data_IF_135129408318
#
_entry.id   IF_135129408318
#
_cell.length_a   1.000
_cell.length_b   1.000
_cell.length_c   1.000
_cell.angle_alpha   90.00
_cell.angle_beta   90.00
_cell.angle_gamma   90.00
#
_symmetry.space_group_name_H-M   'P 1'
#
loop_
_entity.id
_entity.type
_entity.pdbx_description
1 polymer ?
#
# COMPACT_ATOMS: atom_id res chain seq x y z
N UNK A 1 -14.15 14.10 -9.07
CA UNK A 1 -13.33 12.95 -7.82
C UNK A 1 -12.39 11.64 -8.18
N UNK A 2 -12.61 10.62 -8.46
CA UNK A 2 -12.38 9.52 -8.07
C UNK A 2 -11.07 9.87 -9.49
N UNK A 3 -11.06 9.76 -10.70
CA UNK A 3 -10.22 10.16 -11.64
C UNK A 3 -8.66 10.87 -10.96
N UNK A 4 -9.57 12.49 -10.22
CA UNK A 4 -8.63 13.22 -9.60
C UNK A 4 -7.72 12.84 -8.43
N UNK A 5 -7.94 11.87 -8.13
CA UNK A 5 -7.03 11.26 -6.65
C UNK A 5 -5.98 10.11 -8.15
N UNK A 6 -6.33 9.84 -8.51
CA UNK A 6 -5.50 8.90 -9.59
C UNK A 6 -4.09 9.93 -9.85
N UNK A 7 -4.73 11.01 -10.61
CA UNK A 7 -3.60 11.88 -11.26
C UNK A 7 -2.91 12.41 -10.52
N UNK A 8 -3.16 13.19 -9.01
CA UNK A 8 -2.85 13.31 -8.17
C UNK A 8 -1.60 12.53 -7.70
N UNK A 9 -1.96 11.80 -7.30
CA UNK A 9 -1.59 10.62 -6.38
C UNK A 9 -0.13 10.13 -7.21
N UNK A 10 -0.31 9.71 -9.30
CA UNK A 10 0.52 9.92 -10.10
C UNK A 10 1.75 10.68 -10.22
N UNK A 11 0.99 11.99 -10.40
CA UNK A 11 2.08 13.15 -10.41
C UNK A 11 2.77 13.47 -9.35
N UNK A 12 2.56 13.60 -8.32
CA UNK A 12 3.37 13.62 -6.31
C UNK A 12 4.11 12.29 -6.49
N UNK A 13 3.53 11.48 -6.44
CA UNK A 13 4.70 9.88 -6.57
C UNK A 13 5.75 9.94 -8.19
N UNK A 14 5.61 10.68 -9.00
CA UNK A 14 6.74 10.93 -9.86
C UNK A 14 7.08 11.95 -9.57
N UNK A 15 7.27 12.90 -8.43
CA UNK A 15 7.87 14.33 -8.06
C UNK A 15 8.72 13.96 -6.76
N UNK A 16 8.01 12.14 -6.59
CA UNK A 16 9.23 11.61 -5.38
C UNK A 16 10.27 11.04 -5.85
N UNK A 17 10.46 11.08 -7.51
CA UNK A 17 11.97 10.37 -7.99
C UNK A 17 12.52 11.60 -8.53
N UNK A 18 12.31 13.03 -8.29
CA UNK A 18 13.54 13.80 -8.55
C UNK A 18 14.70 14.09 -7.80
N UNK A 19 15.63 14.47 -8.44
CA UNK A 19 17.19 14.48 -7.62
C UNK A 19 17.06 15.39 -6.58
N UNK A 20 16.14 16.80 -6.84
CA UNK A 20 15.88 17.85 -5.73
C UNK A 20 15.35 17.40 -4.95
N UNK A 21 15.57 17.26 -3.13
CA UNK A 21 15.28 16.60 -1.91
C UNK A 21 13.89 17.89 -1.56
N UNK A 22 13.94 19.19 -1.98
CA UNK A 22 13.05 19.50 -1.32
C UNK A 22 12.16 19.70 -1.76
N UNK A 23 11.58 19.12 -3.51
CA UNK A 23 10.82 18.91 -4.10
C UNK A 23 10.57 17.13 -3.75
N UNK A 24 11.18 16.12 -3.65
CA UNK A 24 11.06 15.57 -2.71
C UNK A 24 9.76 15.25 -1.89
N UNK A 25 10.54 16.32 -1.05
CA UNK A 25 10.02 16.30 0.58
C UNK A 25 8.28 16.99 0.82
N UNK A 26 8.44 18.01 -0.19
CA UNK A 26 7.22 18.85 -0.66
C UNK A 26 6.04 17.66 -1.28
N UNK A 27 6.69 17.21 -1.98
CA UNK A 27 5.75 15.71 -3.25
C UNK A 27 5.17 15.04 -1.99
N UNK A 28 6.08 14.60 -1.01
CA UNK A 28 5.76 13.73 -0.15
C UNK A 28 4.93 14.03 1.18
N UNK A 29 4.95 15.39 1.77
CA UNK A 29 4.34 16.00 2.65
C UNK A 29 3.08 16.25 1.91
N UNK A 30 2.41 16.82 0.32
CA UNK A 30 1.28 16.87 -0.48
C UNK A 30 0.77 15.99 -0.53
N UNK A 31 1.50 14.44 -1.11
CA UNK A 31 1.09 13.04 -0.83
C UNK A 31 -0.04 12.56 0.72
N UNK A 32 0.72 12.87 1.06
CA UNK A 32 0.29 12.69 2.77
C UNK A 32 -1.15 13.50 2.82
N UNK A 33 -1.22 14.76 2.72
CA UNK A 33 -2.12 15.69 2.52
C UNK A 33 -3.58 15.17 1.99
N UNK A 34 -2.58 14.73 0.60
CA UNK A 34 -3.96 14.29 -0.47
C UNK A 34 -4.73 12.93 0.42
N UNK A 35 -3.66 12.09 0.78
CA UNK A 35 -4.44 10.98 1.74
C UNK A 35 -5.51 11.07 2.62
N UNK A 36 -4.87 12.06 3.20
CA UNK A 36 -5.77 13.00 4.57
C UNK A 36 -7.20 13.35 4.53
N UNK A 37 -7.25 13.62 2.71
CA UNK A 37 -8.53 14.74 2.25
C UNK A 37 -8.96 13.36 1.50
N UNK A 38 -9.09 12.01 1.22
CA UNK A 38 -10.30 11.35 0.82
C UNK A 38 -10.07 10.34 1.31
N UNK A 39 -11.28 9.39 1.18
CA UNK A 39 -11.37 7.99 1.85
C UNK A 39 -9.62 6.88 1.70
N UNK A 40 -10.09 6.75 3.10
CA UNK A 40 -8.63 5.29 3.47
C UNK A 40 -8.49 4.41 2.27
N UNK A 41 -9.97 3.67 1.81
CA UNK A 41 -10.05 2.91 0.55
C UNK A 41 -9.72 3.25 -0.39
N UNK A 42 -10.11 4.45 -0.75
CA UNK A 42 -9.55 5.36 -2.09
C UNK A 42 -8.35 5.16 -2.03
N UNK A 43 -7.54 6.29 -1.12
CA UNK A 43 -6.37 6.44 -1.16
C UNK A 43 -5.46 5.23 -1.36
N UNK A 44 -5.88 4.30 -0.51
CA UNK A 44 -5.39 2.96 -0.40
C UNK A 44 -5.33 2.12 -2.16
N UNK A 45 -6.14 2.40 -2.96
CA UNK A 45 -6.40 1.64 -4.28
C UNK A 45 -5.47 2.88 -5.14
N UNK A 46 -5.25 4.18 -5.42
CA UNK A 46 -4.56 4.80 -5.99
C UNK A 46 -3.09 4.58 -5.64
N UNK A 47 -2.55 4.39 -4.50
CA UNK A 47 -1.37 4.26 -4.16
C UNK A 47 -1.13 2.80 -4.69
N UNK A 48 -1.60 1.94 -4.65
CA UNK A 48 -1.45 0.14 -5.24
C UNK A 48 -1.66 0.23 -6.81
N UNK A 49 -2.21 0.86 -7.05
CA UNK A 49 -1.97 1.74 -8.51
C UNK A 49 -0.49 1.54 -9.27
N UNK A 50 -0.09 2.78 -8.46
CA UNK A 50 1.00 3.65 -9.47
C UNK A 50 1.97 3.62 -8.75
N UNK A 51 1.90 3.42 -7.01
CA UNK A 51 3.52 3.62 -6.25
C UNK A 51 3.90 2.18 -6.01
N UNK A 52 3.41 1.52 -5.34
CA UNK A 52 3.81 -0.12 -5.10
C UNK A 52 4.73 -0.58 -6.13
N UNK A 53 4.78 -0.74 -7.53
CA UNK A 53 5.25 -1.21 -8.47
C UNK A 53 6.51 -0.38 -9.28
N UNK A 54 6.24 0.75 -9.01
CA UNK A 54 7.55 1.46 -8.94
C UNK A 54 8.49 1.31 -9.65
N UNK A 55 9.69 1.65 -10.56
CA UNK A 55 10.83 1.44 -10.29
C UNK A 55 11.27 2.11 -9.78
N UNK A 56 11.33 3.22 -9.62
CA UNK A 56 12.40 3.83 -8.28
C UNK A 56 12.13 3.54 -7.23
N UNK A 57 13.11 3.57 -6.34
CA UNK A 57 12.91 3.17 -4.75
C UNK A 57 12.22 3.85 -4.29
N UNK A 58 12.44 5.11 -4.30
CA UNK A 58 12.23 6.44 -3.48
C UNK A 58 10.68 6.36 -3.40
N UNK A 59 10.26 6.10 -4.50
CA UNK A 59 8.55 6.57 -5.17
C UNK A 59 8.27 5.02 -4.26
N UNK A 60 8.97 4.08 -4.21
CA UNK A 60 8.14 2.68 -3.46
C UNK A 60 7.84 3.19 -2.10
N UNK A 61 9.22 3.49 -1.60
CA UNK A 61 9.19 3.92 0.06
C UNK A 61 8.26 4.76 0.24
N UNK A 62 8.28 5.73 -0.45
CA UNK A 62 6.67 7.06 0.21
C UNK A 62 5.40 6.34 0.00
N UNK A 63 5.32 5.45 -1.13
CA UNK A 63 3.79 4.34 -1.39
C UNK A 63 3.81 3.91 -0.43
N UNK A 64 4.65 3.39 0.36
CA UNK A 64 4.27 2.03 1.31
C UNK A 64 4.32 2.50 2.62
N UNK A 65 4.77 4.12 2.87
CA UNK A 65 4.77 4.46 4.06
C UNK A 65 3.41 5.14 3.71
N UNK A 66 2.61 5.85 3.28
CA UNK A 66 1.12 6.06 3.00
C UNK A 66 -0.03 5.18 3.06
N UNK A 67 0.77 4.21 2.33
CA UNK A 67 -0.33 3.07 2.26
C UNK A 67 -0.35 2.32 3.70
N UNK A 68 0.82 2.36 4.55
CA UNK A 68 0.46 1.61 5.65
C UNK A 68 -0.63 2.58 6.90
N UNK A 69 -0.46 4.37 6.44
CA UNK A 69 -1.18 5.06 6.98
C UNK A 69 -2.75 4.75 6.58
N UNK A 70 -2.86 4.55 5.37
CA UNK A 70 -4.22 3.97 4.89
C UNK A 70 -4.65 2.45 5.43
N UNK A 71 -3.77 2.01 5.65
CA UNK A 71 -4.39 0.63 5.98
C UNK A 71 -4.88 0.39 7.41
N UNK A 72 -3.73 1.02 8.31
CA UNK A 72 -4.21 1.48 9.62
C UNK A 72 -5.86 2.42 10.07
N UNK A 73 -6.07 2.98 9.33
CA UNK A 73 -7.60 3.86 9.34
C UNK A 73 -8.42 2.75 9.13
N UNK A 74 -8.05 2.17 7.96
CA UNK A 74 -9.13 1.33 7.57
C UNK A 74 -9.28 0.01 8.52
N UNK A 75 -8.23 -0.57 9.07
CA UNK A 75 -8.27 -1.40 9.66
C UNK A 75 -8.18 -3.50 9.49
N UNK A 76 -7.40 -4.23 9.97
CA UNK A 76 -7.50 -5.35 9.39
C UNK A 76 -8.39 -6.10 8.85
N UNK A 77 -9.86 -5.83 10.06
CA UNK A 77 -10.95 -6.56 10.29
C UNK A 77 -12.00 -6.16 9.00
N UNK A 78 -11.41 -5.29 8.54
CA UNK A 78 -12.48 -4.24 6.94
C UNK A 78 -11.96 -5.17 5.58
N UNK A 79 -10.69 -5.27 6.18
CA UNK A 79 -9.45 -5.68 4.68
C UNK A 79 -9.24 -7.11 4.72
N UNK A 80 -9.83 -7.76 5.63
CA UNK A 80 -9.81 -8.98 5.52
C UNK A 80 -11.52 -9.67 5.54
N UNK A 81 -12.28 -8.89 4.91
CA UNK A 81 -13.64 -9.12 4.75
C UNK A 81 -13.98 -8.39 3.76
N UNK A 82 -13.12 -7.87 2.52
CA UNK A 82 -13.70 -7.91 1.26
C UNK A 82 -13.13 -8.57 0.63
N UNK A 83 -13.70 -8.69 -0.71
CA UNK A 83 -13.66 -9.78 -1.76
C UNK A 83 -12.08 -10.82 -1.85
N UNK A 84 -12.50 -11.94 -1.88
CA UNK A 84 -11.06 -12.86 -1.74
C UNK A 84 -10.01 -12.73 -2.62
N UNK A 85 -10.54 -11.79 -3.49
CA UNK A 85 -9.69 -11.18 -5.29
C UNK A 85 -8.80 -9.82 -4.50
N UNK A 86 -9.55 -9.36 -3.47
CA UNK A 86 -8.93 -8.14 -3.21
C UNK A 86 -8.31 -8.18 -2.11
N UNK A 87 -8.31 -8.68 -1.45
CA UNK A 87 -7.47 -9.44 -0.07
C UNK A 87 -6.24 -10.15 -0.41
N UNK A 88 -6.65 -10.88 -1.40
CA UNK A 88 -5.58 -11.51 -1.90
C UNK A 88 -4.26 -11.02 -2.98
N UNK A 89 -4.92 -10.26 -3.50
CA UNK A 89 -3.81 -9.08 -4.19
C UNK A 89 -3.71 -8.03 -3.43
N UNK A 90 -4.04 -7.31 -1.99
CA UNK A 90 -3.43 -6.76 -0.88
C UNK A 90 -2.30 -7.34 -0.52
N UNK A 91 -2.45 -8.72 0.09
CA UNK A 91 -1.36 -9.64 0.54
C UNK A 91 -0.32 -10.01 -0.09
N UNK A 92 -0.52 -10.23 -1.95
CA UNK A 92 0.68 -9.98 -2.64
C UNK A 92 1.56 -9.27 -2.50
N UNK A 93 0.99 -7.74 -2.94
CA UNK A 93 1.32 -6.18 -2.80
C UNK A 93 2.34 -6.29 -1.27
N UNK A 94 1.79 -6.18 -0.10
CA UNK A 94 2.45 -5.91 1.34
C UNK A 94 3.33 -7.23 1.02
N UNK A 95 3.52 -8.53 0.49
CA UNK A 95 4.58 -9.29 0.73
C UNK A 95 5.83 -9.38 -0.11
N UNK A 96 5.21 -8.00 -1.76
CA UNK A 96 5.76 -7.59 -2.33
C UNK A 96 7.00 -6.78 -1.83
N UNK A 97 6.19 -5.80 -0.79
CA UNK A 97 6.92 -4.77 -0.64
C UNK A 97 7.94 -5.24 0.86
N UNK A 98 7.38 -6.42 1.31
CA UNK A 98 8.41 -6.88 2.87
C UNK A 98 9.54 -7.47 2.35
N UNK A 99 9.57 -7.76 1.16
CA UNK A 99 11.08 -8.27 0.13
C UNK A 99 11.33 -7.37 -0.72
N UNK A 100 10.90 -5.93 -0.88
CA UNK A 100 11.78 -5.42 -1.26
C UNK A 100 13.55 -4.73 -0.97
N UNK A 101 14.06 -4.27 -1.95
CA UNK A 101 15.33 -4.32 -1.89
C UNK A 101 16.25 -2.79 -0.78
N UNK A 102 14.70 -1.97 -0.56
CA UNK A 102 14.98 -0.61 0.22
C UNK A 102 14.40 -1.30 1.80
N UNK A 103 15.65 -0.75 2.92
CA UNK A 103 15.50 -1.32 4.21
C UNK A 103 13.95 -0.64 4.68
N UNK A 104 13.47 0.60 4.36
CA UNK A 104 12.24 1.02 5.46
C UNK A 104 11.41 0.72 4.32
N UNK A 105 10.89 0.50 2.79
CA UNK A 105 9.83 -0.40 1.96
C UNK A 105 9.47 -1.77 2.64
N UNK A 106 10.56 -2.22 3.12
CA UNK A 106 10.80 -3.50 4.08
C UNK A 106 9.86 -3.52 5.30
N UNK A 107 10.08 -2.24 5.87
CA UNK A 107 9.96 -2.26 7.28
C UNK A 107 8.44 -1.70 6.71
N UNK A 108 7.66 -1.25 6.23
CA UNK A 108 6.34 -0.94 6.17
C UNK A 108 5.39 -2.04 6.02
N UNK A 109 6.25 -2.73 4.73
CA UNK A 109 5.62 -4.27 4.54
C UNK A 109 5.59 -5.03 5.38
N UNK A 110 6.49 -5.29 6.25
CA UNK A 110 6.35 -6.23 7.23
C UNK A 110 5.37 -5.51 8.22
N UNK A 111 4.79 -4.15 8.74
CA UNK A 111 4.39 -3.53 9.79
C UNK A 111 2.91 -3.92 9.39
N UNK A 112 2.51 -4.01 7.77
CA UNK A 112 0.84 -4.04 7.16
C UNK A 112 0.88 -5.38 7.48
N UNK A 113 1.75 -6.70 7.05
CA UNK A 113 1.73 -7.57 7.12
C UNK A 113 1.31 -8.18 8.62
N UNK A 114 2.01 -7.72 9.53
CA UNK A 114 2.07 -7.55 10.80
C UNK A 114 0.56 -7.14 11.62
N UNK A 115 -0.04 -5.80 10.88
CA UNK A 115 -1.68 -5.88 10.79
C UNK A 115 -2.57 -7.05 10.45
N UNK A 116 -2.37 -7.39 9.64
CA UNK A 116 -3.47 -8.44 8.82
C UNK A 116 -3.25 -9.32 9.96
N UNK A 117 -2.02 -10.12 9.77
CA UNK A 117 -1.67 -11.31 10.96
C UNK A 117 -2.31 -11.65 12.13
N UNK A 118 -2.48 -10.22 12.79
CA UNK A 118 -2.86 -9.95 14.29
C UNK A 118 -4.39 -10.26 14.24
N UNK A 119 -5.09 -10.29 13.25
CA UNK A 119 -6.42 -10.76 13.18
C UNK A 119 -6.85 -12.04 12.73
N UNK A 120 -7.90 -12.28 13.53
CA UNK A 120 -8.44 -13.78 13.57
C UNK A 120 -8.55 -14.56 11.86
N UNK A 121 -9.27 -13.46 11.26
CA UNK A 121 -9.94 -13.75 9.70
C UNK A 121 -8.81 -14.11 8.74
N UNK A 122 -7.16 -13.64 9.02
CA UNK A 122 -6.48 -13.87 8.38
C UNK A 122 -6.13 -15.51 8.48
N UNK A 123 -6.11 -16.02 9.56
CA UNK A 123 -6.14 -17.50 9.87
C UNK A 123 -6.97 -18.35 8.72
N UNK A 124 -8.48 -17.69 8.54
CA UNK A 124 -9.61 -18.02 7.76
C UNK A 124 -8.97 -18.02 6.23
N UNK A 125 -7.98 -16.62 5.64
CA UNK A 125 -7.55 -16.46 4.79
C UNK A 125 -6.74 -17.50 3.75
N UNK A 126 -5.91 -17.46 5.02
CA UNK A 126 -4.88 -18.88 4.74
C UNK A 126 -5.29 -20.17 4.92
N UNK A 127 -6.35 -20.57 5.51
CA UNK A 127 -7.03 -21.78 4.86
C UNK A 127 -7.68 -21.91 3.89
N UNK A 128 -8.07 -20.58 3.14
CA UNK A 128 -9.08 -20.76 1.97
C UNK A 128 -7.16 -20.09 0.54
N UNK A 129 -6.54 -19.50 1.02
CA UNK A 129 -5.30 -19.86 0.28
C UNK A 129 -4.32 -20.68 -0.02
N UNK A 130 -4.30 -21.96 0.40
CA UNK A 130 -3.60 -22.97 0.55
C UNK A 130 -3.42 -23.77 -0.79
N UNK A 131 -2.58 -24.29 -0.98
CA UNK A 131 -2.63 -25.02 -2.96
C UNK A 131 -4.04 -25.90 -2.73
N UNK A 132 -5.07 -25.97 -3.66
CA UNK A 132 -5.57 -26.85 -4.10
C UNK A 132 -4.78 -28.29 -3.78
N UNK A 133 -5.33 -28.79 -2.84
CA UNK A 133 -4.57 -30.67 -2.83
C UNK A 133 -5.41 -31.49 -4.12
N UNK A 134 -5.00 -30.83 -5.03
CA UNK A 134 -5.49 -31.53 -6.63
C UNK A 134 -4.25 -32.55 -6.88
N UNK A 135 -4.05 -33.37 -5.98
CA UNK A 135 -3.27 -34.94 -6.35
C UNK A 135 -3.85 -35.65 -6.85
#
# INVERSE_FOLDING_TARGET
>A
MDHEVDEVARVLLHKMGDSNEFIQKTADQSLGIMVASVTPARAMTALMATGVQHRNVLVRRCAAEHLLSALKQIGAKKLLSASPDSTDLLVRTLVKLAQDCHQDTRCYGRKMLAILMSHRKFDRYLKQSGPSRDL
#
